data_IF_758384825510
#
_entry.id   IF_758384825510
#
_cell.length_a   1.000
_cell.length_b   1.000
_cell.length_c   1.000
_cell.angle_alpha   90.00
_cell.angle_beta   90.00
_cell.angle_gamma   90.00
#
_symmetry.space_group_name_H-M   'P 1'
#
loop_
_entity.id
_entity.type
_entity.pdbx_description
1 polymer ?
#
# COMPACT_ATOMS: atom_id res chain seq x y z
N UNK A 1 23.45 -16.23 14.45
CA UNK A 1 21.72 -16.60 14.01
C UNK A 1 20.73 -15.03 14.42
N UNK A 2 20.89 -14.22 13.30
CA UNK A 2 20.31 -12.62 13.96
C UNK A 2 19.09 -13.01 13.72
N UNK A 3 18.27 -12.94 14.98
CA UNK A 3 16.94 -13.36 15.08
C UNK A 3 16.17 -12.03 14.50
N UNK A 4 15.24 -12.29 13.94
CA UNK A 4 14.48 -11.36 13.61
C UNK A 4 13.73 -10.14 14.85
N UNK A 5 13.80 -9.05 14.95
CA UNK A 5 13.21 -8.64 16.24
C UNK A 5 11.84 -8.07 15.68
N UNK A 6 10.76 -8.56 16.51
CA UNK A 6 9.52 -8.72 16.34
C UNK A 6 8.79 -8.12 17.39
N UNK A 7 7.81 -6.69 17.55
CA UNK A 7 7.48 -6.14 17.88
C UNK A 7 5.78 -5.77 18.13
N UNK A 8 4.88 -6.42 18.49
CA UNK A 8 2.90 -6.96 18.27
C UNK A 8 3.26 -5.36 19.57
N UNK A 9 2.12 -4.13 18.76
CA UNK A 9 1.37 -3.57 19.13
C UNK A 9 0.27 -3.40 18.84
N UNK A 10 -1.07 -2.63 19.71
CA UNK A 10 -2.27 -1.71 19.28
C UNK A 10 -1.91 -0.65 18.53
N UNK A 11 -2.98 0.13 17.45
CA UNK A 11 -3.16 0.46 17.16
C UNK A 11 -3.31 2.00 18.03
N UNK A 12 -3.03 3.55 17.28
CA UNK A 12 -3.34 4.27 18.13
C UNK A 12 -4.47 4.64 17.65
N UNK A 13 -5.75 4.73 18.95
CA UNK A 13 -6.70 5.20 18.30
C UNK A 13 -7.28 6.21 18.17
N UNK A 14 -6.68 7.75 18.57
CA UNK A 14 -6.72 8.88 18.18
C UNK A 14 -6.37 8.89 16.57
N UNK A 15 -5.18 8.44 16.58
CA UNK A 15 -5.14 8.47 14.66
C UNK A 15 -6.25 7.72 13.85
N UNK A 16 -6.60 6.52 14.30
CA UNK A 16 -7.59 5.63 13.66
C UNK A 16 -9.01 6.55 13.65
N UNK A 17 -9.25 7.52 14.99
CA UNK A 17 -10.55 8.62 14.29
C UNK A 17 -10.06 9.03 12.99
N UNK A 18 -8.65 10.23 13.36
CA UNK A 18 -8.20 11.05 12.24
C UNK A 18 -8.63 10.15 10.65
N UNK A 19 -8.24 8.75 10.55
CA UNK A 19 -8.29 8.13 9.15
C UNK A 19 -9.72 8.29 8.80
N UNK A 20 -10.57 7.92 9.96
CA UNK A 20 -12.30 7.97 9.99
C UNK A 20 -12.69 9.28 9.22
N UNK A 21 -12.68 9.77 9.84
CA UNK A 21 -13.06 11.29 9.39
C UNK A 21 -12.06 11.47 7.95
N UNK A 22 -10.80 10.86 7.79
CA UNK A 22 -10.07 11.57 6.30
C UNK A 22 -11.54 10.57 5.15
N UNK A 23 -11.82 9.53 5.54
CA UNK A 23 -12.31 8.88 4.64
C UNK A 23 -13.26 9.10 4.33
N UNK A 24 -13.85 9.70 5.39
CA UNK A 24 -15.42 10.32 5.27
C UNK A 24 -15.75 12.06 3.93
N UNK A 25 -14.30 12.68 4.74
CA UNK A 25 -14.29 13.84 3.52
C UNK A 25 -13.76 13.52 2.36
N UNK A 26 -13.21 12.35 1.97
CA UNK A 26 -13.01 11.97 0.71
C UNK A 26 -13.77 11.14 -0.17
N UNK A 27 -15.07 10.45 0.70
CA UNK A 27 -16.25 9.65 0.35
C UNK A 27 -16.44 9.40 -1.01
N UNK A 28 -17.01 10.81 -1.47
CA UNK A 28 -17.53 10.84 -3.06
C UNK A 28 -16.37 10.15 -3.62
N UNK A 29 -15.30 10.60 -3.87
CA UNK A 29 -14.02 10.54 -4.76
C UNK A 29 -14.00 9.04 -4.36
N UNK A 30 -13.98 8.58 -3.03
CA UNK A 30 -13.36 7.37 -3.06
C UNK A 30 -14.51 6.10 -3.70
N UNK A 31 -15.81 6.72 -3.49
CA UNK A 31 -17.15 6.30 -4.17
C UNK A 31 -16.85 6.00 -5.55
N UNK A 32 -16.53 6.82 -6.36
CA UNK A 32 -16.28 7.03 -7.80
C UNK A 32 -15.06 6.22 -8.00
N UNK A 33 -13.87 5.63 -7.45
CA UNK A 33 -12.99 4.87 -7.43
C UNK A 33 -13.11 3.66 -7.22
N UNK A 34 -14.27 3.63 -5.95
CA UNK A 34 -14.77 1.59 -6.21
C UNK A 34 -15.47 1.32 -7.01
N UNK A 35 -16.65 2.42 -7.83
CA UNK A 35 -17.22 2.24 -9.14
C UNK A 35 -16.39 1.81 -9.99
N UNK A 36 -15.48 2.46 -11.00
CA UNK A 36 -14.49 2.62 -11.30
C UNK A 36 -13.78 0.88 -11.63
N UNK A 37 -13.67 0.98 -10.13
CA UNK A 37 -12.74 -0.50 -9.93
C UNK A 37 -13.94 -1.54 -10.73
N UNK A 38 -15.13 -1.96 -9.84
CA UNK A 38 -16.20 -2.70 -10.55
C UNK A 38 -16.11 -2.77 -11.43
N UNK A 39 -16.09 -1.31 -12.31
CA UNK A 39 -16.22 -1.71 -14.19
C UNK A 39 -15.13 -2.55 -14.62
N UNK A 40 -14.19 -1.74 -14.70
CA UNK A 40 -13.31 -2.76 -14.92
C UNK A 40 -12.86 -3.69 -14.60
N UNK A 41 -13.29 -4.62 -13.03
CA UNK A 41 -13.12 -5.81 -12.48
C UNK A 41 -13.85 -6.56 -12.94
N UNK A 42 -15.21 -6.15 -14.42
CA UNK A 42 -15.82 -7.17 -15.05
C UNK A 42 -15.23 -7.31 -16.51
N UNK A 43 -13.89 -6.86 -16.52
CA UNK A 43 -13.22 -7.08 -17.89
C UNK A 43 -12.08 -7.50 -17.61
N UNK A 44 -11.30 -7.17 -16.33
CA UNK A 44 -9.50 -7.46 -16.50
C UNK A 44 -8.95 -8.51 -15.37
N UNK A 45 -10.07 -8.48 -14.50
CA UNK A 45 -9.90 -8.89 -13.17
C UNK A 45 -8.82 -8.29 -12.32
N UNK A 46 -9.08 -7.13 -11.57
CA UNK A 46 -8.18 -6.21 -10.80
C UNK A 46 -8.25 -7.00 -9.50
N UNK A 47 -9.13 -7.42 -9.01
CA UNK A 47 -9.37 -8.18 -8.12
C UNK A 47 -10.70 -9.17 -7.85
N UNK A 48 -10.61 -9.79 -6.94
CA UNK A 48 -11.86 -10.99 -7.02
C UNK A 48 -13.16 -10.69 -7.62
N UNK A 49 -13.45 -12.19 -8.71
CA UNK A 49 -14.50 -12.07 -9.74
C UNK A 49 -15.20 -11.62 -9.47
N UNK A 50 -15.92 -11.99 -8.18
CA UNK A 50 -16.97 -11.95 -7.41
C UNK A 50 -17.57 -11.02 -6.23
N UNK A 51 -16.64 -9.97 -6.54
CA UNK A 51 -16.22 -8.99 -5.49
C UNK A 51 -17.82 -8.13 -4.75
N UNK A 52 -18.49 -8.07 -3.63
CA UNK A 52 -19.10 -6.93 -3.68
C UNK A 52 -18.59 -6.00 -3.42
N UNK A 53 -19.66 -4.81 -3.55
CA UNK A 53 -19.29 -3.40 -2.95
C UNK A 53 -19.09 -3.52 -1.76
N UNK A 54 -19.70 -4.04 -0.94
CA UNK A 54 -19.30 -3.83 0.55
C UNK A 54 -17.62 -4.08 0.72
N UNK A 55 -17.91 -5.40 0.37
CA UNK A 55 -16.22 -5.86 0.30
C UNK A 55 -15.44 -5.08 -0.25
N UNK A 56 -15.65 -4.33 -1.28
CA UNK A 56 -14.86 -3.13 -1.76
C UNK A 56 -14.35 -1.84 -0.88
N UNK A 57 -16.04 -1.71 -0.26
CA UNK A 57 -15.69 -0.30 0.66
C UNK A 57 -14.40 -1.02 1.36
N UNK A 58 -14.65 -1.97 1.98
CA UNK A 58 -13.72 -2.76 3.32
C UNK A 58 -12.35 -2.40 3.00
N UNK A 59 -12.13 -3.12 1.58
CA UNK A 59 -10.39 -2.98 0.88
C UNK A 59 -9.76 -1.66 1.39
N UNK A 60 -11.10 -0.55 0.55
CA UNK A 60 -10.70 0.92 0.71
C UNK A 60 -10.64 1.49 1.95
N UNK A 61 -11.39 0.93 3.19
CA UNK A 61 -10.83 2.05 4.37
C UNK A 61 -9.78 0.77 5.15
N UNK A 62 -9.55 -0.79 5.11
CA UNK A 62 -8.37 -1.12 5.42
C UNK A 62 -6.76 -0.65 4.41
N UNK A 63 -7.18 -0.34 3.25
CA UNK A 63 -5.97 0.67 2.54
C UNK A 63 -5.16 1.75 2.92
N UNK A 64 -6.73 2.41 3.64
CA UNK A 64 -6.06 3.59 4.42
C UNK A 64 -5.29 3.76 5.88
N UNK A 65 -5.88 2.66 6.21
CA UNK A 65 -4.98 2.16 7.66
C UNK A 65 -3.48 2.23 7.85
N UNK A 66 -3.20 2.15 6.45
CA UNK A 66 -1.63 2.21 6.40
C UNK A 66 -1.07 3.49 6.96
N UNK A 67 -1.61 4.22 7.22
CA UNK A 67 -2.02 5.94 7.14
C UNK A 67 -1.64 5.97 8.86
N UNK A 68 -1.76 4.62 9.87
CA UNK A 68 -1.85 4.57 11.02
C UNK A 68 0.23 4.53 11.32
N UNK A 69 0.43 3.63 10.44
CA UNK A 69 2.28 4.03 10.29
C UNK A 69 2.84 5.33 10.10
N UNK A 70 3.57 6.01 10.29
CA UNK A 70 4.10 7.15 10.41
C UNK A 70 4.79 7.39 9.08
N UNK A 71 5.75 6.41 9.07
CA UNK A 71 6.44 6.50 7.87
C UNK A 71 5.97 6.56 6.30
N UNK A 72 4.66 5.83 6.59
CA UNK A 72 3.73 6.07 5.30
C UNK A 72 3.30 7.45 5.00
N UNK A 73 3.39 8.35 5.87
CA UNK A 73 3.04 9.57 5.53
C UNK A 73 4.32 10.60 5.69
N UNK A 74 5.32 10.03 5.65
CA UNK A 74 6.73 10.99 5.92
C UNK A 74 7.21 10.70 4.71
N UNK A 75 7.05 9.23 3.84
CA UNK A 75 8.06 8.91 2.42
C UNK A 75 7.59 9.89 1.89
N UNK A 76 8.69 10.12 0.53
CA UNK A 76 8.77 10.88 -0.18
C UNK A 76 8.30 9.94 -1.82
N UNK A 77 8.63 8.77 -1.79
CA UNK A 77 8.07 7.80 -2.81
C UNK A 77 7.48 6.72 -1.81
N UNK A 78 6.13 6.47 -1.84
CA UNK A 78 5.34 5.10 -2.06
C UNK A 78 4.99 4.22 -3.09
N UNK A 79 5.94 2.64 -2.95
CA UNK A 79 5.59 2.02 -4.02
C UNK A 79 4.89 1.03 -4.01
N UNK A 80 3.79 0.97 -4.12
CA UNK A 80 2.41 -0.34 -4.29
C UNK A 80 3.22 -1.58 -5.14
N UNK A 81 3.25 -2.34 -4.64
CA UNK A 81 4.14 -3.95 -5.67
C UNK A 81 2.72 -4.46 -5.43
N UNK A 82 2.33 -5.07 -6.43
CA UNK A 82 1.56 -6.24 -6.65
C UNK A 82 0.07 -5.52 -6.62
N UNK A 83 0.13 -4.05 -7.06
CA UNK A 83 -1.28 -3.30 -6.80
C UNK A 83 -2.75 -3.42 -7.32
N UNK A 84 -2.37 -4.76 -8.21
CA UNK A 84 -4.12 -4.87 -9.10
C UNK A 84 -4.69 -3.95 -9.61
N UNK A 85 -5.85 -3.78 -8.76
CA UNK A 85 -6.77 -2.85 -8.95
C UNK A 85 -6.60 -1.62 -8.57
N UNK A 86 -5.07 -1.23 -8.01
CA UNK A 86 -4.37 -0.17 -7.66
C UNK A 86 -4.99 0.21 -5.85
N UNK A 87 -4.91 -1.35 -5.24
CA UNK A 87 -5.19 -1.31 -3.83
C UNK A 87 -3.72 -2.01 -3.49
N UNK A 88 -3.37 -1.07 -2.54
CA UNK A 88 -3.47 -0.07 -1.19
C UNK A 88 -3.43 1.23 -1.42
N UNK A 89 -2.61 1.45 -2.98
CA UNK A 89 -2.24 3.10 -3.08
C UNK A 89 -3.25 3.96 -3.87
N UNK A 90 -4.21 3.54 -4.66
CA UNK A 90 -5.24 4.06 -5.04
C UNK A 90 -6.08 5.24 -4.09
N UNK A 91 -6.48 4.31 -2.61
CA UNK A 91 -6.99 5.35 -1.82
C UNK A 91 -6.56 6.23 -1.13
N UNK A 92 -5.17 5.60 -0.97
CA UNK A 92 -3.77 6.94 -0.40
C UNK A 92 -3.93 8.19 -1.57
N UNK A 93 -3.41 8.11 -2.57
CA UNK A 93 -3.68 8.87 -3.61
C UNK A 93 -4.41 9.94 -3.32
N UNK A 94 -6.22 9.31 -3.28
CA UNK A 94 -7.30 10.46 -3.64
C UNK A 94 -7.66 10.63 -2.08
N UNK A 95 -6.87 10.15 -0.99
CA UNK A 95 -6.97 10.98 0.32
C UNK A 95 -5.70 11.59 0.88
N UNK A 96 -4.81 11.82 0.10
CA UNK A 96 -3.98 12.69 0.32
C UNK A 96 -4.26 14.29 0.15
N UNK A 97 -3.63 15.07 1.21
CA UNK A 97 -3.88 16.53 1.27
C UNK A 97 -2.98 17.56 0.23
N UNK A 98 -1.78 16.89 0.58
CA UNK A 98 -0.32 17.78 -0.34
C UNK A 98 -0.10 16.49 -1.74
N UNK A 99 -0.38 16.78 -2.61
CA UNK A 99 0.02 15.91 -3.87
C UNK A 99 1.66 16.31 -3.96
N UNK A 100 2.13 17.59 -3.94
CA UNK A 100 3.18 18.03 -4.04
C UNK A 100 4.33 17.35 -3.44
N UNK A 101 4.08 16.86 -2.62
CA UNK A 101 5.53 16.37 -1.98
C UNK A 101 5.68 14.62 -1.97
N UNK A 102 4.76 14.18 -2.56
CA UNK A 102 4.80 12.41 -2.06
C UNK A 102 4.42 12.01 -3.69
N UNK A 103 5.13 11.06 -4.28
CA UNK A 103 4.73 10.82 -5.09
C UNK A 103 4.14 8.96 -4.57
N UNK A 104 3.39 8.48 -5.07
CA UNK A 104 2.74 7.32 -5.30
C UNK A 104 2.86 6.27 -6.77
N UNK A 105 3.68 5.36 -6.72
CA UNK A 105 3.92 4.42 -7.65
C UNK A 105 2.90 3.21 -7.77
N UNK A 106 2.09 2.88 -8.53
CA UNK A 106 1.51 1.35 -8.58
C UNK A 106 2.23 0.46 -9.49
N UNK A 107 2.44 -0.29 -9.06
CA UNK A 107 2.94 -1.53 -10.00
C UNK A 107 2.23 -2.98 -9.79
N UNK A 108 2.27 -3.68 -10.92
CA UNK A 108 2.11 -5.06 -11.26
C UNK A 108 2.16 -5.73 -12.29
N UNK A 109 3.04 -6.77 -12.53
CA UNK A 109 3.48 -6.87 -13.95
C UNK A 109 2.85 -7.45 -15.25
N UNK A 110 1.38 -7.27 -14.66
CA UNK A 110 -0.29 -7.36 -15.80
C UNK A 110 0.21 -6.72 -16.18
N UNK A 111 0.19 -5.77 -17.85
CA UNK A 111 0.07 -4.98 -18.09
C UNK A 111 -1.44 -4.62 -18.53
N UNK A 112 -2.35 -5.27 -18.95
CA UNK A 112 -3.51 -4.83 -18.63
C UNK A 112 -4.27 -4.59 -17.80
N UNK A 113 -3.98 -5.10 -16.77
CA UNK A 113 -4.49 -4.62 -15.20
C UNK A 113 -3.77 -2.89 -14.91
N UNK A 114 -2.76 -2.81 -15.27
CA UNK A 114 -1.79 -1.03 -15.43
C UNK A 114 -2.39 -0.39 -16.46
N UNK A 115 -2.87 -1.35 -17.61
CA UNK A 115 -3.62 -0.02 -18.32
C UNK A 115 -5.20 0.04 -18.31
N UNK A 116 -6.00 -0.48 -16.94
CA UNK A 116 -7.03 -0.02 -16.78
C UNK A 116 -6.90 0.85 -15.16
N UNK A 117 -5.75 0.54 -14.86
CA UNK A 117 -5.41 1.73 -13.69
C UNK A 117 -5.06 2.73 -13.52
N UNK A 118 -4.02 3.01 -15.09
CA UNK A 118 -3.95 3.82 -15.63
C UNK A 118 -5.21 5.10 -16.32
N UNK A 119 -6.23 4.16 -16.44
CA UNK A 119 -7.70 4.54 -17.35
C UNK A 119 -8.37 5.30 -16.08
N UNK A 120 -8.17 4.44 -15.03
CA UNK A 120 -9.11 5.23 -13.71
C UNK A 120 -8.12 6.07 -12.91
N UNK A 121 -7.05 6.56 -12.67
CA UNK A 121 -6.42 7.54 -12.50
C UNK A 121 -7.02 8.87 -13.39
N UNK A 122 -6.73 8.51 -14.59
CA UNK A 122 -7.26 9.45 -15.45
C UNK A 122 -8.55 10.27 -15.74
N UNK A 123 -9.69 9.34 -15.64
CA UNK A 123 -11.01 9.48 -15.41
C UNK A 123 -11.11 10.08 -14.00
N UNK A 124 -10.49 9.80 -13.15
CA UNK A 124 -10.82 10.65 -11.78
C UNK A 124 -10.06 12.07 -11.58
N UNK A 125 -9.02 12.19 -12.07
CA UNK A 125 -8.13 12.84 -12.30
C UNK A 125 -7.19 13.41 -11.08
N UNK A 126 -6.87 11.69 -10.24
CA UNK A 126 -5.90 12.05 -9.43
C UNK A 126 -4.38 11.97 -10.23
N UNK A 127 -3.87 13.04 -9.05
CA UNK A 127 -2.67 13.35 -9.52
C UNK A 127 -1.50 13.23 -8.51
N UNK A 128 -0.53 12.98 -8.84
CA UNK A 128 1.17 12.82 -8.06
C UNK A 128 1.32 11.25 -7.94
N UNK A 129 0.47 10.08 -8.95
CA UNK A 129 0.23 8.94 -8.67
C UNK A 129 0.65 8.46 -10.30
N UNK A 130 0.75 7.85 -10.39
CA UNK A 130 1.65 6.61 -11.65
C UNK A 130 1.40 5.16 -11.52
N UNK A 131 1.43 4.65 -12.56
CA UNK A 131 1.58 2.85 -12.47
C UNK A 131 2.41 2.47 -13.72
N UNK A 132 2.46 1.12 -13.38
CA UNK A 132 4.01 0.89 -14.14
C UNK A 132 3.87 -0.56 -14.01
N UNK A 133 3.51 -1.00 -15.80
CA UNK A 133 3.67 -2.70 -16.05
C UNK A 133 4.96 -2.85 -15.94
N UNK A 134 5.63 -3.47 -14.93
CA UNK A 134 7.13 -4.18 -15.08
C UNK A 134 6.88 -5.43 -13.56
N UNK A 135 7.76 -6.60 -14.14
CA UNK A 135 8.24 -7.24 -12.86
C UNK A 135 8.91 -6.26 -11.82
N UNK A 136 8.52 -6.54 -10.59
CA UNK A 136 8.90 -5.65 -9.44
C UNK A 136 10.47 -5.12 -9.28
N UNK A 137 11.35 -7.06 -9.58
CA UNK A 137 12.68 -6.96 -9.14
C UNK A 137 13.35 -6.04 -10.49
N UNK A 138 13.24 -5.75 -11.51
CA UNK A 138 13.57 -4.99 -12.34
C UNK A 138 12.78 -3.18 -12.03
N UNK A 139 12.72 -2.69 -11.22
CA UNK A 139 11.64 -1.62 -10.71
C UNK A 139 13.48 -1.25 -10.56
N UNK A 140 13.50 0.42 -10.42
CA UNK A 140 15.08 1.36 -10.43
C UNK A 140 14.79 2.58 -10.01
N UNK A 141 15.35 3.20 -9.27
CA UNK A 141 14.84 4.74 -8.93
C UNK A 141 14.21 5.42 -9.91
N UNK A 142 15.01 5.40 -10.91
CA UNK A 142 14.43 6.35 -11.96
C UNK A 142 12.68 5.94 -12.41
N UNK A 143 12.48 4.64 -12.47
CA UNK A 143 10.82 4.54 -12.47
C UNK A 143 10.38 4.84 -11.27
N UNK A 144 10.83 5.26 -10.19
CA UNK A 144 9.83 5.98 -8.83
C UNK A 144 10.49 7.49 -8.72
N UNK A 145 11.26 7.88 -8.81
CA UNK A 145 11.74 9.31 -8.01
C UNK A 145 10.81 10.07 -9.20
N UNK A 146 10.47 11.20 -8.82
CA UNK A 146 9.83 12.72 -9.18
C UNK A 146 11.11 13.09 -10.02
N UNK A 147 11.36 13.28 -10.83
CA UNK A 147 12.53 14.21 -11.59
C UNK A 147 11.70 15.29 -11.62
N UNK A 148 11.48 16.21 -10.53
CA UNK A 148 11.24 17.25 -9.98
C UNK A 148 11.97 17.96 -10.58
N UNK A 149 12.07 18.65 -12.43
CA UNK A 149 12.95 19.84 -13.10
C UNK A 149 13.96 20.78 -11.67
N UNK A 150 15.11 20.52 -11.60
CA UNK A 150 15.66 21.33 -10.55
C UNK A 150 16.15 20.97 -9.56
N UNK A 151 16.08 20.21 -8.62
CA UNK A 151 17.10 19.60 -7.52
C UNK A 151 17.45 18.22 -7.47
N UNK A 152 18.81 18.48 -7.96
CA UNK A 152 19.67 17.52 -7.49
C UNK A 152 20.01 17.52 -6.31
N UNK A 153 19.81 16.74 -4.99
CA UNK A 153 19.96 16.62 -3.99
C UNK A 153 19.21 15.59 -2.94
N UNK A 154 19.90 15.05 -2.45
CA UNK A 154 18.99 13.59 -1.37
C UNK A 154 18.30 12.21 -2.12
N UNK A 155 18.61 11.25 -1.97
CA UNK A 155 18.12 10.63 -2.13
C UNK A 155 16.68 10.17 -1.43
N UNK A 156 15.65 10.26 -1.97
CA UNK A 156 14.62 10.32 -1.53
C UNK A 156 13.95 9.23 -0.59
N UNK A 157 13.39 8.86 0.48
CA UNK A 157 13.23 7.62 0.73
C UNK A 157 11.92 7.34 0.27
N UNK A 158 11.92 5.95 -0.21
CA UNK A 158 10.96 5.05 -0.55
C UNK A 158 10.55 3.93 -0.03
N UNK A 159 9.23 3.88 0.46
CA UNK A 159 8.80 2.65 0.98
C UNK A 159 8.27 1.75 0.07
N UNK A 160 8.05 0.41 0.41
CA UNK A 160 7.05 -0.34 -0.38
C UNK A 160 6.02 -0.58 0.51
N UNK A 161 4.98 -0.65 -0.37
CA UNK A 161 3.51 -1.35 0.26
C UNK A 161 3.17 -2.29 -0.43
N UNK A 162 2.62 -2.68 0.20
CA UNK A 162 1.61 -4.02 -0.86
C UNK A 162 0.16 -4.54 0.15
N UNK A 163 -0.94 -5.59 -0.67
CA UNK A 163 -2.10 -5.67 0.17
C UNK A 163 -2.14 -7.23 -0.32
N UNK A 164 -1.67 -8.30 0.87
CA UNK A 164 -1.94 -9.37 0.17
C UNK A 164 -1.09 -10.03 -0.98
N UNK A 165 -0.89 -9.34 -1.84
CA UNK A 165 0.39 -9.88 -2.82
C UNK A 165 1.61 -10.79 -2.48
N UNK A 166 2.07 -10.78 -1.48
CA UNK A 166 3.28 -11.29 -1.75
C UNK A 166 3.61 -11.73 -0.08
N UNK A 167 4.46 -12.88 -0.05
CA UNK A 167 5.19 -13.19 1.80
C UNK A 167 6.03 -12.04 1.41
N UNK A 168 6.12 -12.18 2.67
CA UNK A 168 7.25 -11.26 4.05
C UNK A 168 8.81 -11.75 2.90
N UNK A 169 8.88 -12.12 2.83
CA UNK A 169 10.70 -13.01 2.14
C UNK A 169 10.74 -13.06 0.78
N UNK A 170 9.80 -13.29 0.15
CA UNK A 170 9.53 -12.93 -1.40
C UNK A 170 9.69 -11.65 -1.51
N UNK A 171 9.11 -10.56 -0.62
CA UNK A 171 9.33 -9.26 -1.31
C UNK A 171 10.55 -8.53 -1.25
N UNK A 172 10.95 -9.02 0.67
CA UNK A 172 12.61 -8.75 0.72
C UNK A 172 13.03 -9.20 -0.65
N UNK A 173 13.16 -10.59 -1.06
CA UNK A 173 14.42 -10.84 -2.63
C UNK A 173 14.50 -9.82 -3.75
N UNK A 174 12.73 -9.75 -3.86
CA UNK A 174 12.40 -8.69 -5.07
C UNK A 174 12.78 -7.76 -5.62
N UNK A 175 12.93 -6.72 -3.99
CA UNK A 175 13.57 -5.21 -3.93
C UNK A 175 14.83 -5.23 -3.41
N UNK A 176 15.46 -4.70 -4.04
CA UNK A 176 16.61 -4.17 -3.72
C UNK A 176 16.85 -3.16 -2.61
N UNK A 177 17.98 -3.55 -1.82
CA UNK A 177 18.48 -2.54 -0.82
C UNK A 177 18.48 -1.06 -0.95
N UNK A 178 18.73 -1.00 -2.47
CA UNK A 178 19.38 0.61 -2.72
C UNK A 178 17.98 1.33 -3.12
N UNK A 179 17.04 0.24 -3.34
CA UNK A 179 15.49 0.94 -3.42
C UNK A 179 14.42 1.27 -2.73
N UNK A 180 14.80 0.18 -1.52
CA UNK A 180 13.97 0.39 -0.70
C UNK A 180 14.32 -0.30 0.53
N UNK A 181 14.20 0.07 1.96
CA UNK A 181 14.83 -0.23 3.11
C UNK A 181 13.24 -1.16 4.32
N UNK A 182 12.59 -0.11 4.22
CA UNK A 182 11.12 0.07 4.68
C UNK A 182 10.19 -0.71 4.47
N UNK A 183 9.33 -1.35 4.15
CA UNK A 183 7.97 -1.51 3.57
C UNK A 183 7.13 -2.41 4.59
N UNK A 184 5.62 -1.79 4.13
CA UNK A 184 4.37 -1.86 4.93
C UNK A 184 3.27 -2.90 4.45
N UNK A 185 3.20 -3.61 4.96
CA UNK A 185 2.38 -5.14 4.98
C UNK A 185 1.01 -4.59 5.65
N UNK A 186 -0.24 -4.80 4.59
CA UNK A 186 -1.47 -5.17 5.06
C UNK A 186 -1.88 -6.68 5.20
N UNK A 187 -1.36 -7.59 6.04
CA UNK A 187 -1.36 -8.96 6.48
C UNK A 187 -2.08 -9.68 7.26
N UNK A 188 -2.65 -10.71 7.79
CA UNK A 188 -3.00 -11.39 8.60
C UNK A 188 -2.02 -11.57 9.93
N UNK A 189 -2.60 -11.04 10.95
CA UNK A 189 -1.09 -11.17 12.21
C UNK A 189 -0.47 -12.53 12.33
N UNK A 190 -1.02 -13.81 12.42
CA UNK A 190 -0.31 -15.00 12.56
C UNK A 190 0.39 -15.30 11.30
N UNK A 191 -0.15 -14.74 10.12
CA UNK A 191 0.72 -15.33 9.19
C UNK A 191 1.85 -14.23 8.46
N UNK A 192 1.62 -13.08 9.17
CA UNK A 192 2.67 -12.53 9.20
C UNK A 192 4.14 -12.42 10.26
N UNK A 193 4.05 -12.82 11.61
CA UNK A 193 5.16 -13.36 12.02
C UNK A 193 5.60 -14.95 11.73
N UNK A 194 4.69 -15.71 11.33
CA UNK A 194 5.20 -16.85 10.38
C UNK A 194 6.22 -16.24 9.59
N UNK A 195 6.01 -15.46 8.80
CA UNK A 195 6.68 -14.93 7.35
C UNK A 195 8.26 -14.18 8.06
N UNK A 196 7.73 -13.67 8.98
CA UNK A 196 9.14 -12.47 9.07
C UNK A 196 9.89 -13.76 10.01
N UNK A 197 9.66 -14.40 10.86
CA UNK A 197 10.49 -15.70 11.33
C UNK A 197 11.48 -16.40 10.42
N UNK A 198 10.80 -16.80 9.18
CA UNK A 198 11.81 -17.44 8.28
C UNK A 198 12.71 -16.23 6.89
N UNK A 199 12.73 -15.19 6.93
CA UNK A 199 13.19 -13.97 7.09
C UNK A 199 14.82 -14.44 7.64
N UNK A 200 16.13 -14.62 6.59
CA UNK A 200 17.17 -14.65 6.62
C UNK A 200 18.18 -14.05 7.07
N UNK A 201 18.04 -12.81 7.10
CA UNK A 201 18.43 -11.04 7.10
C UNK A 201 18.15 -10.53 8.07
N UNK A 202 19.14 -9.89 8.64
CA UNK A 202 18.42 -8.84 9.99
C UNK A 202 17.27 -8.41 9.82
N UNK A 203 16.20 -8.30 10.30
CA UNK A 203 15.20 -7.43 10.16
C UNK A 203 14.37 -6.81 11.58
N UNK A 204 13.99 -5.83 11.51
CA UNK A 204 13.12 -5.15 12.97
C UNK A 204 12.02 -5.10 12.14
N UNK A 205 10.83 -5.87 12.84
CA UNK A 205 9.29 -5.31 12.65
C UNK A 205 8.70 -5.00 13.61
N UNK A 206 7.37 -4.09 13.25
CA UNK A 206 6.43 -3.53 14.07
C UNK A 206 5.29 -3.78 13.70
N UNK A 207 4.17 -4.63 14.27
CA UNK A 207 3.53 -5.11 13.95
C UNK A 207 1.84 -4.82 14.81
N UNK A 208 1.23 -3.59 13.81
CA UNK A 208 -0.07 -3.27 14.37
C UNK A 208 -0.90 -3.88 14.48
N UNK A 209 -1.89 -4.42 15.27
CA UNK A 209 -2.87 -5.32 15.81
C UNK A 209 -3.64 -4.23 15.04
N UNK A 210 -4.87 -5.17 14.31
CA UNK A 210 -6.12 -4.42 14.37
C UNK A 210 -7.32 -5.01 14.40
N UNK A 211 -7.29 -6.10 15.58
CA UNK A 211 -8.15 -6.74 16.49
C UNK A 211 -9.28 -5.92 17.13
N UNK A 212 -8.91 -5.14 17.70
CA UNK A 212 -9.82 -4.01 18.52
C UNK A 212 -9.91 -2.60 17.83
N UNK A 213 -9.59 -2.44 16.45
CA UNK A 213 -9.94 -1.23 15.93
C UNK A 213 -11.40 -0.85 15.52
N UNK A 214 -12.52 -1.93 15.44
CA UNK A 214 -13.79 -1.77 15.65
C UNK A 214 -14.75 -2.84 16.08
N UNK A 215 -16.09 -2.60 16.18
CA UNK A 215 -16.95 -3.80 16.61
C UNK A 215 -17.39 -4.74 15.32
N UNK A 216 -17.16 -4.60 14.63
CA UNK A 216 -17.37 -5.31 13.11
C UNK A 216 -17.29 -6.78 13.05
N UNK A 217 -15.49 -6.97 13.48
CA UNK A 217 -15.51 -8.11 13.95
C UNK A 217 -14.47 -8.24 11.93
N UNK A 218 -14.92 -7.57 10.77
CA UNK A 218 -13.78 -7.34 9.50
C UNK A 218 -12.50 -7.08 10.18
N UNK A 219 -11.65 -6.90 11.21
CA UNK A 219 -10.48 -6.62 11.10
C UNK A 219 -9.95 -7.85 11.68
N UNK A 220 -10.35 -8.18 12.59
CA UNK A 220 -9.97 -9.64 13.79
C UNK A 220 -8.67 -10.37 12.96
N UNK A 221 -7.59 -10.67 13.53
CA UNK A 221 -6.22 -11.25 13.03
C UNK A 221 -5.77 -10.46 11.77
N UNK A 222 -6.31 -9.55 11.77
CA UNK A 222 -5.58 -8.41 10.92
C UNK A 222 -4.97 -8.09 11.30
N UNK A 223 -3.73 -7.12 10.90
CA UNK A 223 -2.35 -6.45 11.26
C UNK A 223 -1.51 -4.97 9.75
N UNK A 224 -1.08 -4.65 10.37
CA UNK A 224 -0.13 -3.61 9.31
C UNK A 224 1.61 -4.03 9.96
N UNK A 225 1.97 -4.65 8.85
CA UNK A 225 3.51 -4.35 9.46
C UNK A 225 4.30 -3.98 9.18
N UNK A 226 5.34 -2.84 9.97
CA UNK A 226 6.24 -2.00 9.49
C UNK A 226 7.58 -3.08 9.18
N UNK A 227 8.37 -3.30 8.46
CA UNK A 227 9.64 -4.28 8.68
C UNK A 227 10.49 -3.22 7.52
N UNK A 228 11.59 -2.84 8.49
CA UNK A 228 13.25 -2.65 8.21
C UNK A 228 13.98 -3.49 8.10
N UNK A 229 14.99 -3.06 7.03
CA UNK A 229 16.13 -4.54 7.24
C UNK A 229 17.48 -3.30 6.80
#
# INVERSE_FOLDING_TARGET
MNKALITIRPVDSARYIEIKELYKRNLASLNNYIEELQWWNKRVNLVSRDVSRETLVKHVEHSLLLLLVPIVNEAANVFDVGTGGGLPGMPLAICRTDHSRQRIVLNDKVEKKIWAVKQIIQKLGVTGVDAIAKNAAAITHRDIECVSRGTMGESSATICITKHAFKVDQLLDLISQELANDFVFLKGQSEAVEEIERVKEPVSAVIYSLDEIDETGFYQGKAIVHLSR
#
